data_IF_070574984805
#
_entry.id   IF_070574984805
#
_cell.length_a   1.000
_cell.length_b   1.000
_cell.length_c   1.000
_cell.angle_alpha   90.00
_cell.angle_beta   90.00
_cell.angle_gamma   90.00
#
_symmetry.space_group_name_H-M   'P 1'
#
loop_
_entity.id
_entity.type
_entity.pdbx_description
1 polymer ?
#
# COMPACT_ATOMS: atom_id res chain seq x y z
N UNK A 1 -14.40 -5.97 -10.02
CA UNK A 1 -14.89 -4.40 -8.94
C UNK A 1 -15.46 -3.45 -10.04
N UNK A 2 -16.65 -3.77 -9.74
CA UNK A 2 -17.19 -2.79 -10.89
C UNK A 2 -17.57 -1.05 -10.73
N UNK A 3 -16.93 -0.77 -9.72
CA UNK A 3 -16.42 0.57 -9.04
C UNK A 3 -15.28 0.92 -10.33
N UNK A 4 -14.90 0.21 -10.72
CA UNK A 4 -13.61 0.50 -11.92
C UNK A 4 -14.36 0.82 -13.67
N UNK A 5 -15.64 0.22 -13.20
CA UNK A 5 -16.45 0.29 -14.60
C UNK A 5 -17.42 1.23 -14.78
N UNK A 6 -17.30 2.42 -13.86
CA UNK A 6 -17.83 3.52 -13.78
C UNK A 6 -16.84 4.64 -13.47
N UNK A 7 -16.64 5.71 -14.44
CA UNK A 7 -15.58 6.74 -14.55
C UNK A 7 -15.63 7.48 -13.29
N UNK A 8 -17.10 7.76 -12.84
CA UNK A 8 -17.47 8.91 -11.97
C UNK A 8 -17.42 8.19 -10.44
N UNK A 9 -17.46 7.07 -10.23
CA UNK A 9 -17.13 6.10 -9.03
C UNK A 9 -15.66 5.93 -9.24
N UNK A 10 -15.04 6.35 -10.00
CA UNK A 10 -13.47 5.54 -9.81
C UNK A 10 -12.70 7.14 -9.37
N UNK A 11 -13.53 7.95 -10.13
CA UNK A 11 -12.95 9.44 -9.16
C UNK A 11 -13.40 9.71 -7.65
N UNK A 12 -14.54 9.28 -7.44
CA UNK A 12 -14.91 9.25 -6.35
C UNK A 12 -14.43 8.51 -5.24
N UNK A 13 -13.72 7.82 -5.56
CA UNK A 13 -12.95 6.57 -5.14
C UNK A 13 -11.79 6.71 -4.49
N UNK A 14 -11.18 8.26 -5.50
CA UNK A 14 -9.86 8.71 -5.33
C UNK A 14 -9.57 9.53 -4.76
N UNK A 15 -11.16 10.24 -4.81
CA UNK A 15 -11.26 12.29 -4.20
C UNK A 15 -11.46 11.53 -2.61
N UNK A 16 -12.05 10.74 -2.09
CA UNK A 16 -12.23 10.20 -0.80
C UNK A 16 -10.98 9.43 -0.40
N UNK A 17 -10.11 8.80 -0.76
CA UNK A 17 -8.87 8.39 -0.23
C UNK A 17 -8.07 9.45 -0.33
N UNK A 18 -7.97 10.60 -1.42
CA UNK A 18 -6.98 11.48 -1.12
C UNK A 18 -7.25 12.43 -0.04
N UNK A 19 -9.10 12.81 0.32
CA UNK A 19 -9.18 13.35 1.37
C UNK A 19 -8.86 12.91 2.82
N UNK A 20 -8.76 11.19 2.90
CA UNK A 20 -8.19 10.85 4.15
C UNK A 20 -6.88 10.49 4.22
N UNK A 21 -5.64 10.63 3.39
CA UNK A 21 -4.53 10.74 2.91
C UNK A 21 -4.57 12.00 3.71
N UNK A 22 -4.84 13.39 3.34
CA UNK A 22 -4.90 14.70 3.44
C UNK A 22 -5.48 15.05 5.35
N UNK A 23 -5.92 14.10 5.38
CA UNK A 23 -6.74 14.25 6.91
C UNK A 23 -5.70 13.23 7.81
N UNK A 24 -5.72 12.37 7.65
CA UNK A 24 -4.72 11.39 8.46
C UNK A 24 -3.73 11.00 8.99
N UNK A 25 -2.49 11.91 7.55
CA UNK A 25 -1.63 12.06 7.55
C UNK A 25 -0.84 13.13 7.58
N UNK A 26 0.35 13.17 8.58
CA UNK A 26 1.33 14.70 9.12
C UNK A 26 2.31 14.04 9.25
N UNK A 27 3.68 14.46 8.66
CA UNK A 27 3.60 15.03 7.16
C UNK A 27 2.65 13.85 6.61
N UNK A 28 2.78 14.77 5.20
CA UNK A 28 1.91 14.10 3.92
C UNK A 28 3.28 13.29 3.69
N UNK A 29 2.87 12.12 2.78
CA UNK A 29 3.54 11.17 2.02
C UNK A 29 4.36 11.88 1.03
N UNK A 30 5.49 11.16 0.79
CA UNK A 30 6.55 11.09 0.04
C UNK A 30 6.57 10.38 -1.66
N UNK A 31 5.87 8.93 -1.44
CA UNK A 31 5.67 7.84 -1.83
C UNK A 31 5.03 6.80 -1.79
N UNK A 32 3.87 6.39 -2.60
CA UNK A 32 2.57 5.89 -2.35
C UNK A 32 3.14 4.88 -3.23
N UNK A 33 3.23 3.55 -2.24
CA UNK A 33 3.04 2.16 -2.43
C UNK A 33 2.28 1.20 -2.91
N UNK A 34 2.46 0.89 -4.12
CA UNK A 34 0.72 -0.17 -4.10
C UNK A 34 1.55 -1.64 -4.28
N UNK A 35 0.52 -2.70 -3.59
CA UNK A 35 0.76 -3.93 -4.26
C UNK A 35 0.01 -4.49 -5.45
N UNK A 36 1.05 -5.45 -5.72
CA UNK A 36 0.36 -6.44 -7.22
C UNK A 36 -0.70 -7.16 -6.48
N UNK A 37 -1.88 -7.54 -7.18
CA UNK A 37 -2.62 -6.62 -8.30
C UNK A 37 -3.04 -5.29 -8.33
N UNK A 38 -4.35 -5.68 -7.03
CA UNK A 38 -5.50 -4.49 -7.09
C UNK A 38 -4.83 -3.44 -6.64
N UNK A 39 -3.76 -2.95 -5.43
CA UNK A 39 -3.70 -1.21 -5.20
C UNK A 39 -2.89 -0.86 -6.13
N UNK A 40 -2.28 -1.70 -7.69
CA UNK A 40 -1.77 -1.11 -8.76
C UNK A 40 -3.30 -0.30 -9.69
N UNK A 41 -4.27 -0.93 -9.36
CA UNK A 41 -5.61 0.23 -10.13
C UNK A 41 -5.85 1.23 -9.92
N UNK A 42 -5.31 1.92 -8.92
CA UNK A 42 -5.50 3.34 -8.54
C UNK A 42 -4.31 3.88 -7.39
N UNK A 43 -3.57 3.29 -6.59
CA UNK A 43 -2.40 3.92 -6.32
C UNK A 43 -1.68 4.86 -6.84
N UNK A 44 -1.45 4.43 -8.37
CA UNK A 44 -0.71 5.15 -9.20
C UNK A 44 -1.35 7.06 -9.65
N UNK A 45 -2.92 6.46 -9.83
CA UNK A 45 -3.64 7.91 -9.68
C UNK A 45 -3.70 8.62 -8.99
N UNK A 46 -3.52 8.14 -7.47
CA UNK A 46 -3.39 8.92 -5.79
C UNK A 46 -2.30 9.66 -5.95
N UNK A 47 -1.12 8.69 -6.40
CA UNK A 47 0.08 9.65 -6.26
C UNK A 47 0.50 10.63 -7.42
N UNK A 48 -0.17 10.22 -8.41
CA UNK A 48 -0.77 11.88 -9.50
C UNK A 48 -1.17 12.84 -8.62
N UNK A 49 -1.85 12.67 -8.10
CA UNK A 49 -2.98 13.49 -7.76
C UNK A 49 -2.49 14.12 -6.45
N UNK A 50 -1.42 13.79 -5.58
CA UNK A 50 -0.91 14.56 -4.55
C UNK A 50 0.82 15.03 -5.24
N UNK A 51 0.81 14.46 -6.28
CA UNK A 51 2.33 15.32 -6.89
C UNK A 51 2.99 14.38 -6.06
N UNK A 52 3.23 13.07 -6.23
CA UNK A 52 4.58 12.48 -5.68
C UNK A 52 4.86 11.10 -6.02
N UNK A 53 5.83 10.43 -5.97
CA UNK A 53 6.00 9.52 -6.36
C UNK A 53 5.31 7.91 -6.53
N UNK A 54 5.14 6.85 -7.07
CA UNK A 54 4.53 6.12 -6.79
C UNK A 54 5.73 4.67 -7.14
N UNK A 55 5.87 3.85 -6.20
CA UNK A 55 6.57 2.51 -6.30
C UNK A 55 5.56 1.20 -6.04
N UNK A 56 5.57 0.47 -6.88
CA UNK A 56 5.37 -1.02 -6.78
C UNK A 56 6.17 -2.03 -6.48
N UNK A 57 5.07 -2.96 -5.51
CA UNK A 57 5.91 -4.26 -4.83
C UNK A 57 4.91 -4.93 -5.44
N UNK A 58 5.47 -6.17 -6.08
CA UNK A 58 5.40 -7.08 -6.86
C UNK A 58 5.60 -8.24 -6.60
N UNK A 59 5.02 -9.69 -6.96
CA UNK A 59 5.69 -10.73 -6.74
C UNK A 59 6.89 -11.11 -7.27
N UNK A 60 7.93 -11.95 -6.78
CA UNK A 60 8.95 -12.70 -6.89
C UNK A 60 9.06 -12.74 -8.25
N UNK A 61 10.13 -12.26 -9.30
CA UNK A 61 10.57 -12.87 -10.88
C UNK A 61 9.95 -11.92 -11.54
N UNK A 62 8.45 -10.62 -11.41
CA UNK A 62 7.88 -10.13 -12.12
C UNK A 62 8.45 -8.57 -12.21
N UNK A 63 10.02 -8.15 -11.47
CA UNK A 63 10.75 -6.77 -11.00
C UNK A 63 11.56 -7.16 -12.22
N UNK A 64 11.90 -5.94 -13.18
CA UNK A 64 13.77 -5.97 -13.87
C UNK A 64 13.96 -5.13 -12.82
N UNK A 65 15.44 -5.88 -13.22
CA UNK A 65 16.76 -5.23 -12.44
C UNK A 65 16.82 -5.69 -11.02
N UNK A 66 17.30 -4.58 -10.19
CA UNK A 66 18.38 -5.23 -8.98
C UNK A 66 17.14 -4.67 -7.83
N UNK A 67 16.78 -5.94 -6.95
CA UNK A 67 15.21 -5.53 -6.23
C UNK A 67 15.93 -6.12 -5.05
N UNK A 68 15.17 -5.61 -3.64
CA UNK A 68 14.54 -6.47 -2.48
C UNK A 68 13.80 -6.99 -2.01
N UNK A 69 13.98 -8.25 -1.41
CA UNK A 69 12.73 -9.00 -1.28
C UNK A 69 12.58 -9.36 0.19
N UNK A 70 11.13 -9.63 0.66
CA UNK A 70 10.59 -10.17 1.75
C UNK A 70 9.54 -10.69 1.42
N UNK A 71 9.68 -11.81 1.87
CA UNK A 71 9.00 -13.02 2.22
C UNK A 71 8.22 -13.12 3.08
N UNK A 72 6.80 -13.95 2.90
CA UNK A 72 5.74 -13.89 3.83
C UNK A 72 4.79 -15.50 3.93
N UNK A 73 4.62 -15.75 5.14
CA UNK A 73 3.92 -16.82 5.09
C UNK A 73 2.63 -16.86 4.64
N UNK A 74 1.55 -17.91 3.90
CA UNK A 74 0.30 -18.41 3.31
C UNK A 74 0.11 -19.54 4.59
N UNK A 75 -1.30 -19.88 4.12
CA UNK A 75 -1.68 -21.32 5.00
C UNK A 75 -1.20 -22.27 4.30
N UNK A 76 -0.94 -22.16 2.76
CA UNK A 76 -0.09 -23.30 1.98
C UNK A 76 1.10 -22.47 1.38
N UNK A 77 2.92 -22.65 1.76
CA UNK A 77 3.76 -22.55 1.73
C UNK A 77 4.10 -20.49 1.66
N UNK A 78 5.11 -20.65 1.57
CA UNK A 78 5.77 -18.95 1.61
C UNK A 78 5.29 -18.29 0.08
N UNK A 79 5.04 -16.62 0.25
CA UNK A 79 5.04 -15.78 -0.93
C UNK A 79 6.47 -15.19 -1.16
N UNK A 80 7.10 -14.05 -1.78
CA UNK A 80 7.59 -13.72 -1.95
C UNK A 80 7.32 -11.86 -2.79
N UNK A 81 7.52 -10.95 -2.02
CA UNK A 81 7.38 -9.50 -2.64
C UNK A 81 8.98 -8.85 -2.53
N UNK A 82 8.78 -8.19 -4.16
CA UNK A 82 9.83 -7.98 -4.61
C UNK A 82 9.81 -6.17 -4.36
N UNK A 83 10.58 -5.38 -4.46
CA UNK A 83 10.54 -3.83 -4.68
C UNK A 83 11.79 -3.41 -5.16
N UNK A 84 11.99 -2.74 -6.39
CA UNK A 84 13.38 -2.34 -6.69
C UNK A 84 14.56 -1.57 -5.80
N UNK A 85 15.07 -1.65 -5.77
CA UNK A 85 16.24 -0.97 -4.94
C UNK A 85 16.35 0.81 -4.95
N UNK A 86 15.93 1.44 -6.17
CA UNK A 86 15.82 2.97 -6.54
C UNK A 86 14.37 3.13 -5.95
N UNK A 87 13.27 2.47 -5.84
CA UNK A 87 12.06 3.00 -5.69
C UNK A 87 11.60 3.59 -4.41
N UNK A 88 12.42 3.43 -3.34
CA UNK A 88 12.46 4.38 -1.93
C UNK A 88 13.68 5.06 -1.76
N UNK A 89 13.83 6.47 -1.75
CA UNK A 89 15.07 6.96 -1.03
C UNK A 89 15.19 6.97 0.76
N UNK A 90 15.97 6.85 0.84
CA UNK A 90 16.48 7.08 2.60
C UNK A 90 15.76 8.24 2.99
N UNK A 91 14.87 8.01 4.37
CA UNK A 91 14.67 8.73 5.05
C UNK A 91 12.75 9.33 4.21
N UNK A 92 12.35 8.85 3.23
CA UNK A 92 11.16 9.36 2.80
C UNK A 92 9.97 8.40 3.65
N UNK A 93 9.05 9.57 3.71
CA UNK A 93 8.09 8.95 4.21
C UNK A 93 7.00 8.13 2.87
N UNK A 94 6.66 6.59 3.12
CA UNK A 94 5.92 6.04 2.49
C UNK A 94 4.51 5.90 2.98
N UNK A 95 3.42 5.42 2.49
CA UNK A 95 2.54 5.09 2.43
C UNK A 95 2.13 4.15 1.70
N UNK A 96 1.67 3.28 2.00
CA UNK A 96 1.35 1.88 1.59
C UNK A 96 -0.28 1.60 1.29
N UNK A 97 -0.28 1.49 -0.06
CA UNK A 97 -1.76 1.57 -0.26
C UNK A 97 -2.47 0.10 -0.74
N UNK A 98 -3.43 -0.53 -0.97
CA UNK A 98 -3.84 -1.80 -1.13
C UNK A 98 -5.31 -1.77 -1.09
N UNK A 99 -6.15 -2.78 -1.68
CA UNK A 99 -7.77 -2.34 -1.77
C UNK A 99 -8.43 -3.23 -0.23
N UNK A 100 -7.92 -4.18 -0.30
CA UNK A 100 -8.66 -5.19 1.36
C UNK A 100 -7.19 -5.31 2.11
N UNK A 101 -7.30 -4.95 3.27
CA UNK A 101 -6.69 -5.76 4.62
C UNK A 101 -7.07 -6.75 4.95
N UNK A 102 -6.78 -8.23 4.66
CA UNK A 102 -7.37 -9.52 5.59
C UNK A 102 -6.29 -9.75 6.75
N UNK A 103 -5.56 -10.72 6.71
CA UNK A 103 -4.55 -10.78 7.66
C UNK A 103 -3.55 -9.99 8.14
N UNK A 104 -3.67 -9.74 7.31
CA UNK A 104 -2.08 -8.02 7.43
C UNK A 104 -0.62 -8.32 6.90
N UNK A 105 -0.50 -9.87 6.09
CA UNK A 105 0.81 -10.47 5.69
C UNK A 105 1.57 -9.59 4.84
N UNK A 106 0.74 -9.32 3.51
CA UNK A 106 0.93 -8.70 2.72
C UNK A 106 1.35 -7.29 2.64
N UNK A 107 0.32 -6.71 3.47
CA UNK A 107 0.79 -5.20 3.72
C UNK A 107 1.93 -5.20 4.75
N UNK A 108 2.48 -5.83 5.76
CA UNK A 108 3.84 -6.41 6.64
C UNK A 108 4.48 -6.45 5.65
N UNK A 109 4.85 -7.14 4.07
CA UNK A 109 5.40 -7.33 3.75
C UNK A 109 6.32 -6.01 2.88
N UNK A 110 5.00 -5.32 2.64
CA UNK A 110 5.45 -4.05 1.75
C UNK A 110 5.95 -3.24 2.78
N UNK A 111 5.80 -3.22 3.81
CA UNK A 111 6.22 -1.93 5.07
C UNK A 111 7.71 -2.67 4.93
N UNK A 112 8.52 -4.20 5.22
CA UNK A 112 9.52 -4.45 5.46
C UNK A 112 10.35 -3.89 4.43
N UNK A 113 9.88 -4.16 2.78
CA UNK A 113 10.81 -3.83 1.67
C UNK A 113 11.17 -1.97 1.80
N UNK A 114 10.06 -1.43 1.94
CA UNK A 114 10.22 -0.20 2.39
C UNK A 114 11.29 -0.06 3.35
N UNK A 115 11.35 -0.22 4.71
CA UNK A 115 12.05 -0.41 5.60
C UNK A 115 13.85 -0.53 5.33
N UNK A 116 13.73 -1.61 4.21
CA UNK A 116 15.00 -2.11 3.58
C UNK A 116 15.67 -1.04 2.56
N UNK A 117 14.93 -0.56 2.24
CA UNK A 117 15.40 0.81 1.48
C UNK A 117 15.54 2.46 2.30
N UNK A 118 15.63 1.94 3.57
CA UNK A 118 15.79 3.08 4.15
C UNK A 118 14.51 4.19 4.48
N UNK A 119 13.42 3.94 4.22
CA UNK A 119 12.38 4.08 4.26
C UNK A 119 11.35 4.30 5.26
N UNK A 120 10.63 5.19 5.30
CA UNK A 120 9.93 5.30 6.99
C UNK A 120 8.58 4.70 6.43
N UNK A 121 7.69 3.92 6.92
CA UNK A 121 6.07 3.67 6.88
C UNK A 121 5.85 4.29 7.63
N UNK A 122 5.25 5.47 6.99
CA UNK A 122 4.39 6.74 7.38
C UNK A 122 2.66 5.94 7.97
N UNK A 123 2.27 5.07 7.16
CA UNK A 123 1.31 4.05 7.88
C UNK A 123 0.47 3.05 6.14
N UNK A 124 -0.13 2.95 6.61
CA UNK A 124 -1.48 1.95 4.99
C UNK A 124 -2.64 2.54 5.12
N UNK A 125 -3.16 2.43 4.22
CA UNK A 125 -4.36 3.05 3.89
C UNK A 125 -4.87 1.58 2.78
N UNK A 126 -6.22 1.11 3.17
CA UNK A 126 -7.05 0.25 2.76
C UNK A 126 -8.41 0.68 2.51
N UNK A 127 -9.14 0.08 1.52
CA UNK A 127 -10.68 0.95 1.18
C UNK A 127 -11.33 0.07 2.37
N UNK A 128 -11.11 -1.46 2.38
CA UNK A 128 -11.77 -2.35 3.73
C UNK A 128 -11.00 -2.87 3.99
N UNK A 129 -11.45 -3.36 5.36
CA UNK A 129 -11.10 -5.10 6.34
C UNK A 129 -11.93 -5.45 6.03
N UNK A 130 -11.04 -6.97 6.59
CA UNK A 130 -12.28 -8.10 6.86
C UNK A 130 -12.09 -8.32 8.10
N UNK A 131 -13.00 -7.88 8.59
CA UNK A 131 -13.56 -8.33 9.97
C UNK A 131 -12.89 -9.87 10.78
N UNK A 132 -12.44 -9.78 12.01
CA UNK A 132 -11.68 -10.95 12.85
C UNK A 132 -10.99 -11.71 12.09
N UNK A 133 -9.96 -10.98 11.14
CA UNK A 133 -8.62 -11.48 10.66
C UNK A 133 -7.46 -10.61 11.23
N UNK A 134 -7.72 -9.52 12.43
CA UNK A 134 -7.56 -8.63 13.14
C UNK A 134 -6.05 -8.18 11.71
N UNK A 135 -5.98 -8.00 11.02
CA UNK A 135 -4.94 -7.59 10.16
C UNK A 135 -4.21 -6.12 10.74
N UNK A 136 -5.16 -5.63 11.15
CA UNK A 136 -3.99 -4.68 11.89
C UNK A 136 -2.71 -4.66 12.78
N UNK A 137 -2.91 -5.86 13.41
CA UNK A 137 -2.36 -6.07 14.52
C UNK A 137 -0.58 -6.46 13.77
N UNK A 138 -0.87 -6.85 12.80
CA UNK A 138 0.42 -7.13 12.27
C UNK A 138 0.77 -5.90 11.19
N UNK A 139 0.56 -4.96 11.73
CA UNK A 139 1.20 -3.97 11.21
C UNK A 139 1.92 -2.77 11.92
N UNK A 140 2.15 -3.48 13.24
CA UNK A 140 2.94 -2.94 14.18
C UNK A 140 2.25 -0.91 14.53
N UNK A 141 2.91 -0.21 15.02
CA UNK A 141 2.51 0.84 15.50
C UNK A 141 2.57 2.15 14.41
N UNK A 142 2.72 1.81 13.39
CA UNK A 142 2.27 2.85 12.08
C UNK A 142 0.99 2.92 11.68
N UNK A 143 0.29 4.00 11.81
CA UNK A 143 -1.12 3.95 11.64
C UNK A 143 -1.51 3.79 10.37
N UNK A 144 -2.59 3.05 10.84
CA UNK A 144 -3.79 2.36 9.73
C UNK A 144 -5.18 2.73 9.23
N UNK A 145 -5.55 3.22 8.25
CA UNK A 145 -6.86 3.81 7.69
C UNK A 145 -7.62 3.06 7.09
N UNK A 146 -8.73 2.60 7.58
CA UNK A 146 -9.59 2.19 6.25
C UNK A 146 -10.73 3.10 5.88
N UNK A 147 -11.05 3.40 4.71
CA UNK A 147 -11.95 4.30 4.11
C UNK A 147 -13.07 3.64 4.85
N UNK A 148 -14.11 2.77 4.37
CA UNK A 148 -14.95 2.35 4.57
C UNK A 148 -15.08 1.62 6.45
N UNK A 149 -14.87 1.90 7.44
CA UNK A 149 -14.66 1.29 8.59
C UNK A 149 -15.80 2.29 9.48
N UNK A 150 -16.69 2.99 8.84
CA UNK A 150 -18.00 3.62 9.66
C UNK A 150 -19.02 3.61 8.77
N UNK A 151 -18.94 2.43 8.27
CA UNK A 151 -20.19 1.74 7.24
C UNK A 151 -20.79 0.69 8.34
#
# INVERSE_FOLDING_TARGET
>A
MPIFASPTAHVSLLDALEERIRRDFSPLPDVIVGLDARGFLFAPGLALRLGIAFAAVRKAGKMPGTCVDASYEKEYGGDCFQMQCGAVAAGQNVLVVDDIIATGGSARAAGHLVRKLDGRVLGYLFILEIAGLNGREKLGDAKTVILLDDV
#
